data_IF_207912081516
#
_entry.id   IF_207912081516
#
_cell.length_a   1.000
_cell.length_b   1.000
_cell.length_c   1.000
_cell.angle_alpha   90.00
_cell.angle_beta   90.00
_cell.angle_gamma   90.00
#
_symmetry.space_group_name_H-M   'P 1'
#
loop_
_entity.id
_entity.type
_entity.pdbx_description
1 polymer ?
#
# COMPACT_ATOMS: atom_id res chain seq x y z
N UNK A 1 14.69 40.31 73.40
CA UNK A 1 15.50 39.65 72.17
C UNK A 1 15.04 38.77 71.72
N UNK A 2 14.34 38.34 71.05
CA UNK A 2 13.45 37.41 70.82
C UNK A 2 14.41 36.57 69.54
N UNK A 3 14.45 35.29 69.25
CA UNK A 3 15.13 34.42 68.45
C UNK A 3 14.29 33.94 67.24
N UNK A 4 14.62 35.15 66.11
CA UNK A 4 13.65 34.74 64.56
C UNK A 4 14.14 32.87 64.14
N UNK A 5 12.84 32.02 64.10
CA UNK A 5 13.04 31.01 63.74
C UNK A 5 13.27 31.12 62.05
N UNK A 6 13.93 30.85 60.99
CA UNK A 6 14.18 30.67 59.79
C UNK A 6 13.35 29.12 59.59
N UNK A 7 12.59 28.85 58.92
CA UNK A 7 11.95 27.98 58.52
C UNK A 7 12.48 27.44 56.62
N UNK A 8 13.47 26.54 56.65
CA UNK A 8 14.21 26.52 55.60
C UNK A 8 13.31 25.61 54.58
N UNK A 9 12.16 25.80 53.67
CA UNK A 9 11.39 25.09 52.96
C UNK A 9 12.15 24.06 51.75
N UNK A 10 12.34 23.02 51.91
CA UNK A 10 12.95 21.86 51.04
C UNK A 10 12.01 21.62 50.06
N UNK A 11 12.02 22.33 48.49
CA UNK A 11 11.55 22.19 47.72
C UNK A 11 11.73 20.85 47.04
N UNK A 12 11.37 19.74 47.10
CA UNK A 12 11.76 18.34 46.48
C UNK A 12 11.03 18.49 44.97
N UNK A 13 11.96 18.68 43.71
CA UNK A 13 11.90 18.70 42.40
C UNK A 13 11.34 16.82 41.87
N UNK A 14 10.19 16.46 41.91
CA UNK A 14 10.18 14.91 41.34
C UNK A 14 10.31 15.37 39.74
N UNK A 15 11.61 15.02 39.26
CA UNK A 15 11.57 14.76 37.93
C UNK A 15 11.00 13.84 37.47
N UNK A 16 10.23 14.09 36.91
CA UNK A 16 9.79 12.29 36.13
C UNK A 16 10.18 12.64 34.62
N UNK A 17 11.11 11.64 34.69
CA UNK A 17 11.53 10.70 33.65
C UNK A 17 10.62 10.30 32.95
N UNK A 18 10.73 10.80 32.18
CA UNK A 18 9.42 9.97 31.09
C UNK A 18 10.26 8.72 30.32
N UNK A 19 9.80 7.91 30.81
CA UNK A 19 10.48 6.93 29.54
C UNK A 19 10.24 6.54 28.25
N UNK A 20 11.44 6.84 27.82
CA UNK A 20 10.95 6.94 26.24
C UNK A 20 10.98 5.44 25.85
N UNK A 21 9.23 5.23 25.41
CA UNK A 21 9.11 3.90 25.48
C UNK A 21 9.90 3.40 24.00
N UNK A 22 11.06 2.70 23.81
CA UNK A 22 11.42 2.16 22.51
C UNK A 22 10.20 1.66 21.58
N UNK A 23 10.78 2.31 20.26
CA UNK A 23 9.87 1.91 19.73
C UNK A 23 9.41 0.40 19.26
N UNK A 24 8.06 -0.19 19.52
CA UNK A 24 8.19 -1.68 19.02
C UNK A 24 8.72 -2.44 17.98
N UNK A 25 9.09 -3.29 18.51
CA UNK A 25 10.29 -4.44 16.97
C UNK A 25 9.00 -4.97 16.24
N UNK A 26 9.43 -4.88 15.03
CA UNK A 26 8.66 -5.34 13.48
C UNK A 26 8.80 -7.09 14.15
N UNK A 27 7.40 -7.65 13.85
CA UNK A 27 7.47 -9.13 13.60
C UNK A 27 7.62 -9.28 12.01
N UNK A 28 7.75 -10.40 11.36
CA UNK A 28 7.34 -10.91 10.20
C UNK A 28 6.63 -12.62 10.05
N UNK A 29 6.03 -12.05 9.34
CA UNK A 29 5.85 -14.26 8.58
C UNK A 29 5.11 -13.74 7.50
N UNK A 30 5.89 -15.18 6.49
CA UNK A 30 5.35 -14.85 4.87
C UNK A 30 4.57 -16.25 5.21
N UNK A 31 3.00 -16.61 4.21
CA UNK A 31 2.19 -16.95 4.34
C UNK A 31 1.86 -17.61 2.93
N UNK A 32 1.68 -18.35 2.67
CA UNK A 32 0.77 -19.32 1.26
C UNK A 32 -0.73 -19.40 1.61
N UNK A 33 -1.28 -18.03 0.98
CA UNK A 33 -2.89 -18.54 1.36
C UNK A 33 -3.73 -19.34 0.43
N UNK A 34 -4.29 -20.15 0.78
CA UNK A 34 -5.13 -20.71 -0.75
C UNK A 34 -6.31 -19.96 -1.05
N UNK A 35 -6.04 -20.09 -2.61
CA UNK A 35 -7.31 -19.54 -3.58
C UNK A 35 -7.57 -20.25 -4.07
N UNK A 36 -9.00 -20.41 -4.11
CA UNK A 36 -10.33 -21.56 -4.92
C UNK A 36 -10.28 -21.15 -6.15
N UNK A 37 -10.05 -20.28 -6.64
CA UNK A 37 -9.77 -19.71 -8.17
C UNK A 37 -8.27 -19.87 -9.39
N UNK A 38 -7.62 -20.44 -8.26
CA UNK A 38 -6.16 -19.86 -8.49
C UNK A 38 -5.24 -20.79 -7.62
N UNK A 39 -3.37 -20.36 -8.39
CA UNK A 39 -2.86 -21.27 -7.26
C UNK A 39 -2.64 -19.96 -5.95
N UNK A 40 -1.87 -20.77 -4.73
CA UNK A 40 -2.02 -20.18 -4.01
C UNK A 40 -1.43 -18.95 -3.79
N UNK A 41 -1.97 -17.31 -3.12
CA UNK A 41 -1.57 -16.35 -3.36
C UNK A 41 -0.17 -16.09 -1.79
N UNK A 42 1.03 -15.96 -2.13
CA UNK A 42 1.94 -15.46 -1.25
C UNK A 42 1.67 -14.01 -0.56
N UNK A 43 1.69 -14.36 0.58
CA UNK A 43 2.02 -13.14 1.53
C UNK A 43 3.16 -12.67 2.59
N UNK A 44 3.38 -11.39 2.54
CA UNK A 44 3.79 -11.04 3.49
C UNK A 44 3.44 -10.12 4.69
N UNK A 45 3.29 -10.56 5.99
CA UNK A 45 3.06 -9.83 7.24
C UNK A 45 3.56 -9.10 7.73
N UNK A 46 3.61 -8.04 8.17
CA UNK A 46 4.61 -7.09 9.56
C UNK A 46 3.71 -6.11 10.54
N UNK A 47 3.82 -7.25 11.72
CA UNK A 47 3.19 -6.34 12.87
C UNK A 47 3.87 -5.77 13.81
N UNK A 48 3.54 -5.64 15.05
CA UNK A 48 3.91 -5.17 15.97
C UNK A 48 4.27 -5.93 17.16
N UNK A 49 5.48 -6.18 17.32
CA UNK A 49 6.28 -7.40 18.57
C UNK A 49 6.81 -6.83 20.00
N UNK A 50 6.76 -7.76 20.75
CA UNK A 50 7.86 -7.67 21.84
C UNK A 50 8.83 -8.06 21.63
N UNK A 51 9.44 -8.78 20.66
CA UNK A 51 10.61 -9.93 20.46
C UNK A 51 11.81 -9.04 19.81
N UNK A 52 12.70 -9.66 19.89
CA UNK A 52 14.07 -8.76 19.95
C UNK A 52 14.23 -9.26 18.30
N UNK A 53 13.88 -8.34 17.55
CA UNK A 53 14.21 -8.08 16.01
C UNK A 53 16.23 -8.24 16.10
N UNK A 54 15.96 -9.21 14.71
CA UNK A 54 17.52 -9.34 14.14
C UNK A 54 17.46 -9.28 12.68
N UNK A 55 18.90 -8.73 12.23
CA UNK A 55 18.87 -8.64 10.97
C UNK A 55 18.50 -9.76 10.16
N UNK A 56 18.17 -9.65 8.73
CA UNK A 56 17.60 -11.02 7.90
C UNK A 56 17.00 -10.49 6.84
N UNK A 57 17.91 -11.37 5.82
CA UNK A 57 17.20 -11.44 4.44
C UNK A 57 15.85 -11.93 3.82
N UNK A 58 15.36 -11.16 3.17
CA UNK A 58 13.83 -11.49 3.10
C UNK A 58 13.76 -10.77 1.48
N UNK A 59 13.72 -11.74 0.41
CA UNK A 59 13.83 -11.69 -0.67
C UNK A 59 15.34 -11.22 -1.36
N UNK A 60 15.53 -9.87 -2.05
CA UNK A 60 16.49 -9.19 -1.93
C UNK A 60 16.72 -7.82 -1.15
N UNK A 61 16.29 -7.75 0.00
CA UNK A 61 16.47 -6.77 0.73
C UNK A 61 17.11 -7.08 1.95
N UNK A 62 17.70 -6.29 2.76
CA UNK A 62 18.07 -6.79 4.29
C UNK A 62 17.14 -6.02 5.02
N UNK A 63 16.89 -6.74 6.15
CA UNK A 63 15.90 -5.62 7.41
C UNK A 63 15.74 -6.18 8.73
N UNK A 64 15.34 -5.66 9.38
CA UNK A 64 15.75 -6.20 11.10
C UNK A 64 14.03 -6.60 11.51
N UNK A 65 14.04 -7.93 12.00
CA UNK A 65 12.72 -8.64 11.91
C UNK A 65 12.64 -9.18 13.03
N UNK A 66 12.11 -9.83 13.45
CA UNK A 66 11.48 -10.61 14.33
C UNK A 66 10.29 -11.96 14.12
N UNK A 67 11.09 -12.78 12.96
CA UNK A 67 10.33 -14.06 12.39
C UNK A 67 9.57 -14.92 13.26
N UNK A 68 8.34 -14.99 12.65
CA UNK A 68 7.24 -15.95 13.49
C UNK A 68 7.09 -15.63 14.87
N UNK A 69 7.21 -14.65 14.96
CA UNK A 69 7.42 -14.37 16.90
C UNK A 69 5.73 -13.77 16.83
N UNK A 70 5.00 -13.65 18.02
CA UNK A 70 3.59 -13.13 18.14
C UNK A 70 3.47 -11.60 18.22
N UNK A 71 2.50 -11.20 17.86
CA UNK A 71 2.10 -9.79 17.90
C UNK A 71 1.97 -9.40 19.46
N UNK A 72 2.29 -8.10 19.88
CA UNK A 72 2.37 -7.33 20.80
C UNK A 72 0.38 -7.73 21.06
N UNK A 73 0.16 -7.75 22.52
CA UNK A 73 -1.26 -7.52 23.31
C UNK A 73 -1.84 -6.39 22.40
N UNK A 74 -3.06 -6.61 22.78
CA UNK A 74 -4.23 -5.36 22.10
C UNK A 74 -4.74 -5.87 20.65
N UNK A 75 -5.00 -5.33 20.21
CA UNK A 75 -5.83 -4.86 18.69
C UNK A 75 -5.02 -3.88 18.11
N UNK A 76 -4.87 -4.50 16.75
CA UNK A 76 -4.36 -3.89 15.80
C UNK A 76 -4.92 -3.31 14.60
N UNK A 77 -5.24 -2.06 14.00
CA UNK A 77 -5.17 -2.11 12.75
C UNK A 77 -4.81 -3.00 11.81
N UNK A 78 -5.55 -3.38 10.26
CA UNK A 78 -5.10 -4.12 9.26
C UNK A 78 -5.01 -3.02 8.43
N UNK A 79 -4.11 -3.13 7.71
CA UNK A 79 -3.43 -2.29 6.72
C UNK A 79 -3.24 -3.66 5.32
N UNK A 80 -4.29 -3.75 4.35
CA UNK A 80 -4.21 -4.92 3.47
C UNK A 80 -3.39 -4.09 2.19
N UNK A 81 -2.28 -4.39 1.30
CA UNK A 81 -1.26 -3.81 0.44
C UNK A 81 -1.14 -4.60 -0.94
N UNK A 82 -1.81 -4.02 -2.13
CA UNK A 82 -1.13 -4.55 -3.34
C UNK A 82 -0.13 -3.68 -4.19
N UNK A 83 0.14 -4.49 -4.42
CA UNK A 83 1.66 -3.93 -5.79
C UNK A 83 1.28 -3.25 -6.82
N UNK A 84 2.25 -2.79 -7.51
CA UNK A 84 1.74 -3.06 -9.07
C UNK A 84 2.37 -3.98 -10.21
N UNK A 85 1.84 -3.69 -11.58
CA UNK A 85 2.18 -4.61 -12.05
C UNK A 85 3.45 -5.34 -12.09
N UNK A 86 3.43 -6.75 -12.54
CA UNK A 86 4.66 -7.43 -11.82
C UNK A 86 5.33 -7.37 -10.95
N UNK A 87 5.18 -6.44 -9.90
CA UNK A 87 5.61 -6.67 -8.39
C UNK A 87 4.88 -7.60 -7.51
N UNK A 88 5.44 -8.09 -6.59
CA UNK A 88 5.34 -9.02 -5.22
C UNK A 88 5.23 -8.48 -3.66
N UNK A 89 5.21 -8.78 -2.63
CA UNK A 89 4.49 -8.58 -1.67
C UNK A 89 5.89 -7.55 -0.90
N UNK A 90 6.93 -7.47 -1.68
CA UNK A 90 8.16 -6.63 -1.07
C UNK A 90 8.15 -5.57 -1.80
N UNK A 91 7.41 -5.25 -2.19
CA UNK A 91 7.64 -3.92 -3.58
C UNK A 91 6.83 -2.35 -2.73
N UNK A 92 6.81 -2.77 -1.98
CA UNK A 92 6.36 -1.84 -0.43
C UNK A 92 6.70 -2.07 1.05
N UNK A 93 7.74 -2.56 0.92
CA UNK A 93 8.69 -3.21 2.24
C UNK A 93 8.83 -2.27 3.39
N UNK A 94 9.29 -0.64 2.59
CA UNK A 94 9.57 -0.04 4.16
C UNK A 94 8.42 0.64 4.11
N UNK A 95 7.18 0.66 3.56
CA UNK A 95 6.12 1.42 4.35
C UNK A 95 4.96 0.13 4.55
N UNK A 96 5.45 -1.52 4.59
CA UNK A 96 4.89 -2.44 5.43
C UNK A 96 5.22 -2.61 6.83
N UNK A 97 6.74 -2.04 6.56
CA UNK A 97 7.85 -1.83 7.66
C UNK A 97 7.11 -0.98 8.83
N UNK A 98 6.86 0.49 8.11
CA UNK A 98 6.61 1.85 8.72
C UNK A 98 5.41 1.60 9.70
N UNK A 99 4.41 1.31 9.11
CA UNK A 99 2.74 1.05 9.31
C UNK A 99 3.01 -0.08 10.86
N UNK A 100 3.85 -1.20 10.32
CA UNK A 100 4.17 -2.15 11.57
C UNK A 100 4.80 -1.35 12.66
N UNK A 101 5.83 -0.54 12.73
CA UNK A 101 6.08 0.47 13.99
C UNK A 101 5.23 1.08 14.58
N UNK A 102 4.28 1.44 13.54
CA UNK A 102 3.38 2.14 13.95
C UNK A 102 2.25 2.13 14.60
N UNK A 103 2.63 0.32 14.71
CA UNK A 103 1.53 -0.12 15.63
C UNK A 103 0.06 -0.75 14.38
N UNK A 104 0.30 -0.92 13.29
CA UNK A 104 -0.44 -1.66 12.54
C UNK A 104 0.09 -3.05 11.81
N UNK A 105 -1.36 -4.22 11.93
CA UNK A 105 -0.90 -5.61 11.00
C UNK A 105 -0.95 -4.79 9.31
N UNK A 106 0.23 -5.18 8.90
CA UNK A 106 0.18 -4.95 7.40
C UNK A 106 0.50 -5.42 6.45
N UNK A 107 -0.12 -6.28 5.40
CA UNK A 107 -0.52 -7.78 5.03
C UNK A 107 -0.10 -7.58 3.31
N UNK A 108 0.91 -7.83 2.69
CA UNK A 108 0.69 -7.42 1.31
C UNK A 108 0.60 -8.90 0.22
N UNK A 109 0.46 -9.07 -0.37
CA UNK A 109 0.06 -9.84 -1.24
C UNK A 109 0.90 -10.03 -2.84
N UNK A 110 1.43 -11.22 -3.42
CA UNK A 110 1.46 -11.19 -4.25
C UNK A 110 0.67 -11.59 -5.41
N UNK A 111 0.18 -10.59 -6.01
CA UNK A 111 -1.15 -11.43 -7.63
C UNK A 111 -0.77 -12.53 -8.03
N UNK A 112 -1.20 -13.25 -7.81
CA UNK A 112 -1.63 -14.65 -9.14
C UNK A 112 -1.39 -14.39 -10.99
N UNK A 113 -0.48 -14.68 -11.21
CA UNK A 113 -0.38 -13.81 -12.50
C UNK A 113 0.03 -12.63 -12.89
N UNK A 114 0.14 -12.22 -12.19
CA UNK A 114 0.86 -10.69 -12.25
C UNK A 114 1.75 -10.59 -11.24
N UNK A 115 3.15 -11.08 -11.05
CA UNK A 115 4.37 -10.94 -10.51
C UNK A 115 5.28 -11.13 -11.52
N UNK A 116 6.47 -11.25 -10.94
CA UNK A 116 7.96 -11.36 -11.28
C UNK A 116 8.27 -12.38 -12.14
N UNK A 117 7.63 -13.74 -11.60
CA UNK A 117 7.60 -15.48 -12.04
C UNK A 117 6.44 -15.53 -13.08
N UNK A 118 5.36 -14.79 -12.93
CA UNK A 118 4.16 -14.95 -14.06
C UNK A 118 3.41 -13.65 -14.57
N UNK A 119 3.42 -13.59 -15.21
CA UNK A 119 2.54 -12.42 -16.00
C UNK A 119 1.30 -12.46 -17.03
N UNK A 120 1.00 -13.96 -17.15
CA UNK A 120 0.03 -14.66 -17.66
C UNK A 120 -1.27 -13.90 -17.58
N UNK A 121 -1.88 -13.11 -17.05
CA UNK A 121 -3.02 -12.95 -16.33
C UNK A 121 -2.70 -11.32 -15.37
N UNK A 122 -1.59 -10.35 -16.33
CA UNK A 122 -1.26 -9.14 -15.64
C UNK A 122 -2.68 -8.14 -16.29
N UNK A 123 -3.07 -8.50 -17.44
CA UNK A 123 -4.25 -7.64 -17.69
C UNK A 123 -5.85 -8.14 -16.96
N UNK A 124 -5.40 -8.90 -16.47
CA UNK A 124 -7.12 -9.60 -15.59
C UNK A 124 -6.86 -8.72 -14.17
N UNK A 125 -7.96 -7.75 -14.81
CA UNK A 125 -7.83 -6.32 -13.50
C UNK A 125 -8.50 -6.65 -12.31
N UNK A 126 -10.01 -7.49 -12.85
CA UNK A 126 -10.83 -8.42 -12.21
C UNK A 126 -10.39 -8.90 -10.96
N UNK A 127 -9.37 -9.81 -11.10
CA UNK A 127 -8.36 -10.92 -10.55
C UNK A 127 -8.47 -9.99 -9.15
N UNK A 128 -7.90 -9.20 -9.23
CA UNK A 128 -6.82 -8.03 -8.20
C UNK A 128 -7.67 -8.02 -6.84
N UNK A 129 -8.87 -6.91 -7.28
CA UNK A 129 -9.44 -7.19 -6.23
C UNK A 129 -9.76 -7.68 -4.78
N UNK A 130 -10.46 -8.93 -5.81
CA UNK A 130 -10.76 -10.72 -6.11
C UNK A 130 -9.81 -11.17 -4.73
N UNK A 131 -8.45 -10.73 -5.05
CA UNK A 131 -7.68 -11.71 -4.12
C UNK A 131 -7.11 -10.50 -3.26
N UNK A 132 -7.09 -9.63 -3.01
CA UNK A 132 -7.05 -8.33 -2.17
C UNK A 132 -8.53 -8.39 -1.16
N UNK A 133 -9.81 -8.19 -1.39
CA UNK A 133 -10.20 -9.42 -0.57
C UNK A 133 -10.24 -10.90 -0.08
N UNK A 134 -9.57 -11.65 -0.50
CA UNK A 134 -9.05 -12.81 -0.10
C UNK A 134 -8.16 -12.84 0.86
N UNK A 135 -7.18 -11.65 0.55
CA UNK A 135 -6.09 -11.40 1.88
C UNK A 135 -6.80 -11.18 2.75
N UNK A 136 -7.96 -9.88 2.97
CA UNK A 136 -8.68 -9.17 4.01
C UNK A 136 -9.38 -10.86 4.74
N UNK A 137 -9.74 -11.46 3.93
CA UNK A 137 -11.08 -12.39 4.82
C UNK A 137 -9.77 -13.70 5.45
N UNK A 138 -8.72 -13.77 4.81
CA UNK A 138 -8.16 -14.68 5.36
C UNK A 138 -7.43 -13.95 6.51
N UNK A 139 -6.71 -13.43 6.70
CA UNK A 139 -6.36 -12.47 7.85
C UNK A 139 -7.26 -12.65 8.98
N UNK A 140 -8.55 -12.33 8.96
CA UNK A 140 -10.00 -11.63 10.01
C UNK A 140 -10.35 -13.58 10.76
N UNK A 141 -9.83 -14.44 9.78
CA UNK A 141 -10.56 -15.68 9.72
C UNK A 141 -9.71 -16.72 10.34
N UNK A 142 -8.37 -16.84 9.62
CA UNK A 142 -7.53 -17.84 9.39
C UNK A 142 -6.52 -17.61 9.77
N UNK A 143 -5.56 -16.05 9.76
CA UNK A 143 -4.27 -16.02 10.12
C UNK A 143 -4.24 -16.43 11.42
N UNK A 144 -2.98 -16.95 12.24
CA UNK A 144 -2.76 -17.38 13.31
C UNK A 144 -2.69 -16.10 14.44
N UNK A 145 -2.19 -15.36 13.66
CA UNK A 145 -2.70 -13.70 14.80
C UNK A 145 -3.55 -12.86 14.42
N UNK A 146 -4.53 -13.40 14.08
CA UNK A 146 -6.37 -12.78 13.44
C UNK A 146 -6.88 -12.10 14.83
N UNK A 147 -6.69 -12.60 16.54
CA UNK A 147 -6.59 -11.97 17.62
C UNK A 147 -6.21 -10.72 17.85
N UNK A 148 -4.77 -10.62 17.38
CA UNK A 148 -4.43 -9.03 17.46
C UNK A 148 -5.14 -8.21 16.24
N UNK A 149 -5.83 -8.16 15.58
CA UNK A 149 -6.91 -7.78 14.65
C UNK A 149 -7.67 -7.17 14.91
N UNK A 150 -7.95 -5.50 14.66
CA UNK A 150 -9.09 -5.07 14.84
C UNK A 150 -10.17 -4.93 13.54
N UNK A 151 -10.60 -5.98 13.50
CA UNK A 151 -11.94 -5.94 12.09
C UNK A 151 -12.47 -4.85 11.91
N UNK A 152 -12.66 -3.55 12.59
CA UNK A 152 -13.58 -2.59 12.74
C UNK A 152 -12.54 -1.33 11.64
N UNK A 153 -11.43 -1.38 11.90
CA UNK A 153 -10.65 -0.73 11.64
C UNK A 153 -9.40 -1.51 10.88
N UNK A 154 -9.83 -1.26 9.27
CA UNK A 154 -8.97 -1.45 7.76
C UNK A 154 -8.80 -0.70 7.21
N UNK A 155 -7.99 -0.65 6.65
CA UNK A 155 -7.54 -0.04 5.25
C UNK A 155 -6.72 -0.44 4.24
N UNK A 156 -6.65 -0.02 2.70
CA UNK A 156 -5.78 -0.54 1.82
C UNK A 156 -4.57 0.24 1.40
N UNK A 157 -3.99 -0.01 1.12
CA UNK A 157 -2.59 0.59 -0.17
C UNK A 157 -2.01 0.08 -1.14
N UNK A 158 -2.21 0.55 -2.15
CA UNK A 158 -2.03 0.07 -3.66
C UNK A 158 -1.14 1.18 -4.05
N UNK A 159 -0.52 0.34 -5.09
CA UNK A 159 0.60 1.35 -6.29
C UNK A 159 0.37 0.77 -7.27
N UNK A 160 0.24 1.68 -8.30
CA UNK A 160 0.13 1.78 -10.03
C UNK A 160 -1.17 0.92 -9.81
N UNK A 161 -1.15 -0.49 -10.57
CA UNK A 161 -2.33 -1.45 -10.99
C UNK A 161 -3.04 -1.64 -9.06
N UNK A 162 -1.34 -1.62 -8.50
CA UNK A 162 -2.67 -1.63 -6.73
C UNK A 162 -3.55 -0.47 -6.58
N UNK A 163 -2.96 0.71 -7.00
CA UNK A 163 -3.55 1.65 -6.54
C UNK A 163 -4.97 2.07 -7.24
N UNK A 164 -4.92 1.22 -8.66
CA UNK A 164 -6.29 1.17 -8.95
C UNK A 164 -7.27 -0.15 -8.23
N UNK A 165 -6.32 -1.45 -7.78
CA UNK A 165 -7.05 -2.40 -7.37
C UNK A 165 -7.59 -1.98 -5.72
N UNK A 166 -6.98 -1.10 -5.75
CA UNK A 166 -7.24 -0.67 -3.95
C UNK A 166 -9.02 0.46 -4.26
N UNK A 167 -8.84 1.39 -5.00
CA UNK A 167 -10.53 2.25 -5.27
C UNK A 167 -11.57 1.24 -6.16
N UNK A 168 -11.18 -0.17 -6.69
CA UNK A 168 -12.03 -0.93 -6.76
C UNK A 168 -12.68 -1.42 -5.67
N UNK A 169 -11.69 -1.83 -5.03
CA UNK A 169 -11.75 -2.62 -4.17
C UNK A 169 -12.75 -1.89 -2.87
N UNK A 170 -12.75 -0.65 -2.97
CA UNK A 170 -13.34 0.29 -1.70
C UNK A 170 -14.55 0.79 -2.55
N UNK A 171 -15.29 0.42 -3.63
CA UNK A 171 -16.47 0.30 -4.47
C UNK A 171 -16.66 1.22 -5.81
N UNK A 172 -15.48 1.30 -6.12
CA UNK A 172 -14.70 1.62 -7.97
C UNK A 172 -15.62 0.73 -8.89
N UNK A 173 -16.11 1.03 -9.71
CA UNK A 173 -16.73 0.18 -10.86
C UNK A 173 -16.04 0.52 -12.07
N UNK A 174 -15.28 0.57 -12.80
CA UNK A 174 -13.96 0.67 -14.10
C UNK A 174 -14.56 0.13 -15.36
N UNK A 175 -15.09 0.96 -15.85
CA UNK A 175 -15.56 0.52 -17.48
C UNK A 175 -14.55 0.25 -18.37
N UNK A 176 -13.78 -1.01 -18.48
CA UNK A 176 -12.36 -1.13 -19.33
C UNK A 176 -12.69 -1.06 -20.67
N UNK A 177 -13.86 -0.98 -21.08
CA UNK A 177 -14.07 -0.41 -22.53
C UNK A 177 -13.64 0.26 -23.41
N UNK A 178 -13.04 1.18 -22.42
CA UNK A 178 -12.28 2.63 -22.43
C UNK A 178 -11.35 2.66 -22.71
N UNK A 179 -10.48 1.57 -22.45
CA UNK A 179 -8.86 1.09 -22.87
C UNK A 179 -9.24 1.30 -24.33
N UNK A 180 -10.64 1.05 -25.29
CA UNK A 180 -10.07 0.58 -26.34
C UNK A 180 -9.64 1.97 -27.19
N UNK A 181 -10.86 3.41 -26.44
CA UNK A 181 -10.16 4.54 -27.43
C UNK A 181 -9.28 5.09 -26.91
N UNK A 182 -8.63 4.87 -25.76
CA UNK A 182 -7.47 5.55 -24.91
C UNK A 182 -6.74 4.72 -25.65
N UNK A 183 -6.44 3.56 -26.04
CA UNK A 183 -5.13 2.93 -26.39
C UNK A 183 -4.95 3.67 -28.19
N UNK A 184 -6.34 4.32 -28.84
CA UNK A 184 -6.53 4.11 -30.07
C UNK A 184 -5.80 5.77 -30.08
N UNK A 185 -5.89 6.27 -29.10
CA UNK A 185 -5.37 7.82 -29.14
C UNK A 185 -3.68 7.89 -28.23
N UNK A 186 -3.43 7.15 -27.24
CA UNK A 186 -1.96 7.02 -26.45
C UNK A 186 -1.61 5.25 -26.73
N UNK A 187 -1.18 4.88 -28.20
CA UNK A 187 -0.95 3.79 -27.97
C UNK A 187 0.86 3.53 -27.10
N UNK A 188 1.60 4.15 -27.43
CA UNK A 188 2.75 4.09 -26.66
C UNK A 188 2.44 4.11 -25.11
N UNK A 189 1.48 4.18 -24.41
CA UNK A 189 1.50 3.87 -23.31
C UNK A 189 1.61 2.69 -22.73
N UNK A 190 2.02 2.13 -21.19
CA UNK A 190 2.35 1.11 -20.38
C UNK A 190 1.03 0.04 -21.28
N UNK A 191 -0.04 0.54 -20.18
CA UNK A 191 -1.31 -0.08 -20.13
C UNK A 191 -1.77 -0.49 -22.16
N UNK A 192 -1.13 0.10 -23.12
CA UNK A 192 -2.08 -0.33 -24.20
C UNK A 192 -0.31 -0.86 -24.57
N UNK A 193 0.49 -0.58 -24.37
CA UNK A 193 1.70 -1.59 -25.25
C UNK A 193 1.25 -3.09 -24.38
N UNK A 194 0.47 -3.32 -22.54
CA UNK A 194 -0.05 -4.18 -22.30
C UNK A 194 -1.03 -4.73 -23.08
N UNK A 195 -1.91 -4.07 -23.51
CA UNK A 195 -2.95 -4.93 -23.90
C UNK A 195 -2.72 -5.59 -25.56
N UNK A 196 -1.65 -4.57 -26.44
CA UNK A 196 -1.35 -4.97 -27.54
C UNK A 196 -0.39 -6.78 -27.45
N UNK A 197 0.35 -6.71 -26.64
CA UNK A 197 1.00 -7.34 -26.20
C UNK A 197 0.41 -8.69 -26.07
N UNK A 198 -0.68 -8.69 -24.71
CA UNK A 198 -1.47 -9.65 -24.61
C UNK A 198 -2.43 -10.09 -25.42
N UNK A 199 -2.90 -9.19 -26.30
CA UNK A 199 -3.75 -9.54 -27.19
C UNK A 199 -5.56 -9.32 -26.86
N UNK A 200 -5.38 -8.25 -26.19
CA UNK A 200 -6.54 -8.46 -25.50
C UNK A 200 -7.38 -7.50 -25.64
N UNK A 201 -7.52 -6.62 -26.81
CA UNK A 201 -8.61 -6.09 -27.36
C UNK A 201 -9.88 -6.10 -27.44
N UNK A 202 -9.92 -7.47 -28.27
CA UNK A 202 -11.51 -8.05 -28.40
C UNK A 202 -12.63 -8.42 -27.19
N UNK A 203 -11.22 -8.68 -26.41
CA UNK A 203 -12.39 -9.11 -24.97
C UNK A 203 -12.75 -8.13 -24.32
N UNK A 204 -11.81 -7.02 -24.32
CA UNK A 204 -12.11 -5.77 -23.07
C UNK A 204 -13.67 -5.12 -24.03
N UNK A 205 -13.85 -5.29 -25.37
CA UNK A 205 -15.03 -4.91 -25.77
C UNK A 205 -16.28 -5.47 -25.20
N UNK A 206 -16.05 -6.68 -24.60
CA UNK A 206 -17.32 -7.48 -24.25
C UNK A 206 -17.08 -7.67 -22.97
N UNK A 207 -16.37 -6.93 -22.21
CA UNK A 207 -16.02 -7.00 -20.48
C UNK A 207 -17.08 -6.74 -19.78
N UNK A 208 -17.75 -7.46 -19.22
CA UNK A 208 -18.34 -6.98 -17.82
C UNK A 208 -18.12 -7.51 -17.17
N UNK A 209 -16.97 -7.50 -16.59
CA UNK A 209 -16.38 -7.59 -15.32
C UNK A 209 -17.31 -7.15 -14.37
N UNK A 210 -17.38 -8.03 -13.32
CA UNK A 210 -17.82 -8.57 -11.91
C UNK A 210 -16.65 -7.93 -11.08
N UNK A 211 -17.29 -6.49 -10.29
CA UNK A 211 -16.10 -6.11 -9.47
C UNK A 211 -16.02 -6.24 -8.23
N UNK A 212 -15.47 -6.81 -8.01
CA UNK A 212 -15.26 -7.31 -5.97
C UNK A 212 -14.88 -6.11 -4.89
N UNK A 213 -16.44 -5.84 -3.93
CA UNK A 213 -15.43 -4.68 -3.25
C UNK A 213 -15.71 -5.30 -1.36
N UNK A 214 -15.47 -4.61 -0.58
CA UNK A 214 -15.20 -4.91 0.70
C UNK A 214 -15.55 -3.56 1.55
N UNK A 215 -16.56 -3.62 1.90
CA UNK A 215 -17.06 -2.35 2.52
C UNK A 215 -16.58 -2.52 3.99
N UNK A 216 -15.67 -2.94 4.20
CA UNK A 216 -15.12 -3.12 5.18
C UNK A 216 -13.79 -2.27 5.04
N UNK A 217 -13.11 -1.59 4.73
CA UNK A 217 -12.08 -0.80 3.95
C UNK A 217 -12.80 1.10 4.42
N UNK A 218 -12.35 1.38 5.41
CA UNK A 218 -12.49 2.34 6.33
C UNK A 218 -11.29 3.69 5.92
N UNK A 219 -10.25 3.63 5.05
CA UNK A 219 -9.40 4.36 4.60
C UNK A 219 -8.94 3.73 3.44
N UNK A 220 -8.20 4.64 2.62
CA UNK A 220 -7.31 4.48 1.11
C UNK A 220 -6.29 4.64 0.75
N UNK A 221 -5.62 4.27 0.36
CA UNK A 221 -3.95 5.32 -0.21
C UNK A 221 -3.42 4.45 -1.45
N UNK A 222 -4.03 5.42 -2.37
CA UNK A 222 -4.22 5.19 -3.86
C UNK A 222 -3.15 5.76 -4.44
N UNK A 223 -1.09 4.95 -4.69
CA UNK A 223 -0.40 5.88 -5.56
C UNK A 223 -0.46 5.34 -6.80
N UNK A 224 -0.02 6.55 -7.41
CA UNK A 224 0.51 6.82 -9.08
C UNK A 224 -1.12 5.52 -9.91
N UNK A 225 -2.47 5.39 -9.05
CA UNK A 225 -3.30 4.74 -9.86
C UNK A 225 -2.91 4.37 -11.37
N UNK A 226 -3.09 3.10 -11.70
CA UNK A 226 -3.18 2.94 -13.30
C UNK A 226 -4.68 2.91 -13.59
N UNK A 227 -5.19 2.97 -14.62
CA UNK A 227 -6.20 2.61 -15.69
C UNK A 227 -7.18 4.09 -15.01
N UNK A 228 -7.10 5.04 -14.39
CA UNK A 228 -7.85 6.26 -13.23
C UNK A 228 -8.73 6.55 -14.68
N UNK A 229 -8.69 6.76 -15.85
CA UNK A 229 -9.57 7.19 -16.65
C UNK A 229 -10.34 6.03 -17.31
N UNK A 230 -10.45 5.11 -16.73
CA UNK A 230 -11.89 3.30 -16.99
C UNK A 230 -12.82 4.11 -16.07
N UNK A 231 -12.38 5.03 -15.02
CA UNK A 231 -13.76 5.41 -13.69
C UNK A 231 -14.70 6.16 -14.02
N UNK A 232 -14.13 7.03 -13.85
CA UNK A 232 -15.11 8.27 -14.50
C UNK A 232 -15.92 8.43 -13.56
N UNK A 233 -16.98 9.19 -12.78
CA UNK A 233 -17.88 9.67 -12.08
C UNK A 233 -18.52 9.14 -11.87
N UNK A 234 -19.05 8.13 -12.85
CA UNK A 234 -20.46 7.29 -12.21
C UNK A 234 -19.68 5.59 -12.01
N UNK A 235 -17.87 5.55 -12.08
CA UNK A 235 -17.38 4.32 -11.44
C UNK A 235 -17.14 4.89 -10.07
N UNK A 236 -16.85 5.82 -9.47
CA UNK A 236 -16.38 6.16 -8.58
C UNK A 236 -17.09 6.74 -7.62
N UNK A 237 -18.36 6.93 -8.02
CA UNK A 237 -19.65 6.93 -7.27
C UNK A 237 -20.15 6.38 -5.98
N UNK A 238 -19.34 4.62 -6.13
CA UNK A 238 -19.48 4.06 -4.76
C UNK A 238 -18.46 3.99 -4.04
N UNK A 239 -17.60 5.05 -4.15
CA UNK A 239 -16.50 5.06 -3.37
C UNK A 239 -16.68 6.02 -2.28
N UNK A 240 -16.89 5.67 -0.94
CA UNK A 240 -17.38 6.05 -0.07
C UNK A 240 -16.04 6.40 1.56
N UNK A 241 -15.03 5.28 1.42
CA UNK A 241 -14.03 5.80 2.52
C UNK A 241 -13.21 7.30 1.55
N UNK A 242 -12.66 8.13 2.82
CA UNK A 242 -11.44 9.08 2.30
C UNK A 242 -10.41 8.14 2.22
N UNK A 243 -9.97 8.99 0.48
CA UNK A 243 -8.73 8.89 0.12
C UNK A 243 -7.50 9.12 0.20
N UNK A 244 -6.44 8.96 0.21
CA UNK A 244 -5.39 9.79 -0.14
C UNK A 244 -4.81 9.18 -1.19
N UNK A 245 -4.28 10.39 -2.26
CA UNK A 245 -4.33 9.84 -3.67
C UNK A 245 -2.90 10.61 -4.06
N UNK A 246 -1.79 9.89 -4.65
CA UNK A 246 -0.67 10.10 -4.77
C UNK A 246 -0.53 10.24 -6.29
N UNK A 247 0.87 10.95 -7.12
CA UNK A 247 1.11 10.79 -7.84
C UNK A 247 2.51 11.56 -7.97
N UNK A 248 3.74 10.91 -9.01
CA UNK A 248 4.68 11.31 -9.60
C UNK A 248 4.43 13.02 -10.41
N UNK A 249 5.15 14.09 -10.45
CA UNK A 249 5.31 14.53 -11.34
C UNK A 249 5.38 14.28 -12.82
N UNK A 250 6.56 13.83 -12.91
CA UNK A 250 6.80 13.55 -14.39
C UNK A 250 6.46 11.51 -14.22
N UNK A 251 5.56 11.51 -13.89
CA UNK A 251 4.75 9.97 -14.53
C UNK A 251 4.93 9.72 -15.90
N UNK A 252 6.32 9.03 -16.06
CA UNK A 252 6.62 8.86 -17.65
C UNK A 252 5.54 6.98 -18.03
N UNK A 253 5.01 6.25 -16.75
CA UNK A 253 4.24 4.97 -17.43
C UNK A 253 2.78 5.96 -17.26
N UNK A 254 2.54 6.63 -16.21
CA UNK A 254 0.83 7.05 -16.18
C UNK A 254 0.90 8.70 -16.43
N UNK A 255 1.01 8.65 -17.41
CA UNK A 255 1.15 10.26 -17.86
C UNK A 255 -0.20 11.21 -17.57
N UNK A 256 -0.17 12.02 -17.23
CA UNK A 256 -1.26 12.68 -16.54
C UNK A 256 -1.95 13.54 -18.13
N UNK A 257 -3.27 13.84 -18.17
CA UNK A 257 -4.68 13.94 -17.22
C UNK A 257 -5.15 12.35 -16.81
N UNK A 258 -4.72 11.36 -17.92
CA UNK A 258 -5.31 10.00 -17.74
C UNK A 258 -5.70 9.28 -16.47
N UNK A 259 -4.87 9.31 -15.56
CA UNK A 259 -4.79 8.16 -14.48
C UNK A 259 -5.10 9.16 -13.08
N UNK A 260 -3.92 9.67 -12.49
CA UNK A 260 -4.50 10.14 -10.90
C UNK A 260 -5.07 11.32 -10.91
N UNK A 261 -5.04 12.42 -12.07
CA UNK A 261 -5.76 13.63 -12.06
C UNK A 261 -7.58 13.15 -12.64
N UNK A 262 -7.63 12.36 -13.37
CA UNK A 262 -8.66 11.62 -13.97
C UNK A 262 -9.66 10.90 -12.58
N UNK A 263 -8.92 10.41 -11.39
CA UNK A 263 -9.72 9.95 -10.25
C UNK A 263 -9.45 11.28 -9.07
N UNK A 264 -8.41 12.16 -9.23
CA UNK A 264 -8.83 13.24 -8.12
C UNK A 264 -10.17 14.06 -8.95
N UNK A 265 -10.25 13.92 -10.22
CA UNK A 265 -11.59 15.01 -10.29
C UNK A 265 -12.65 14.51 -10.55
N UNK A 266 -12.89 13.08 -10.41
CA UNK A 266 -13.98 12.10 -10.59
C UNK A 266 -14.83 11.44 -9.31
N UNK A 267 -13.69 11.81 -7.99
CA UNK A 267 -14.03 10.77 -6.95
C UNK A 267 -15.09 12.19 -6.02
N UNK A 268 -16.44 11.22 -5.64
CA UNK A 268 -17.47 12.01 -5.09
C UNK A 268 -17.07 12.70 -4.03
N UNK A 269 -15.89 12.67 -3.14
CA UNK A 269 -15.36 13.66 -1.69
C UNK A 269 -13.95 14.03 -2.60
N UNK A 270 -13.35 14.91 -2.41
CA UNK A 270 -12.03 15.48 -2.48
C UNK A 270 -11.17 14.72 -1.55
N UNK A 271 -10.31 13.86 -2.31
CA UNK A 271 -9.02 13.05 -1.63
C UNK A 271 -7.97 14.28 -1.06
N UNK A 272 -7.44 13.97 -0.01
CA UNK A 272 -6.14 14.29 -0.07
C UNK A 272 -5.18 13.69 -0.93
N UNK A 273 -4.61 14.79 -1.43
CA UNK A 273 -4.22 14.79 -2.90
C UNK A 273 -2.94 15.40 -3.07
N UNK A 274 -1.95 14.24 -3.68
CA UNK A 274 -0.39 14.96 -3.17
C UNK A 274 0.23 14.00 -3.98
N UNK A 275 1.30 15.12 -5.13
CA UNK A 275 1.76 15.99 -6.14
C UNK A 275 3.47 15.35 -5.62
N UNK A 276 3.96 14.42 -6.07
CA UNK A 276 5.59 14.61 -5.19
C UNK A 276 6.73 15.15 -7.04
N UNK A 277 6.95 16.40 -6.10
CA UNK A 277 7.52 17.10 -7.40
C UNK A 277 8.97 15.84 -7.68
N UNK A 278 9.06 16.69 -8.86
CA UNK A 278 10.73 15.63 -9.74
C UNK A 278 10.55 14.33 -9.74
N UNK A 279 8.91 13.61 -9.18
CA UNK A 279 9.88 12.46 -9.03
C UNK A 279 9.04 11.84 -10.21
N UNK A 280 9.14 10.05 -10.79
CA UNK A 280 8.98 9.40 -11.72
C UNK A 280 7.94 8.23 -11.27
N UNK A 281 7.15 7.41 -11.66
CA UNK A 281 6.47 6.61 -11.36
C UNK A 281 7.01 5.46 -10.52
N UNK A 282 8.66 5.18 -10.65
CA UNK A 282 8.81 3.85 -9.75
C UNK A 282 9.54 4.55 -8.81
N UNK A 283 9.21 5.56 -8.86
CA UNK A 283 10.22 6.46 -6.96
C UNK A 283 9.31 5.99 -6.07
N UNK A 284 7.86 5.59 -6.58
CA UNK A 284 7.46 4.97 -5.06
C UNK A 284 7.50 3.87 -5.05
N UNK A 285 8.10 2.70 -5.50
CA UNK A 285 8.84 1.48 -5.12
C UNK A 285 9.23 1.77 -3.88
N UNK A 286 9.63 0.79 -3.25
CA UNK A 286 10.64 0.70 -2.02
C UNK A 286 12.12 0.96 -2.33
N UNK A 287 12.84 1.92 -1.67
CA UNK A 287 14.23 2.17 -2.35
C UNK A 287 15.32 1.01 -2.73
N UNK A 288 15.56 1.12 -3.73
CA UNK A 288 16.33 -0.36 -3.82
C UNK A 288 17.68 -0.81 -3.09
N UNK A 289 17.41 -2.25 -3.06
CA UNK A 289 19.02 -2.56 -2.40
C UNK A 289 19.94 -2.50 -3.51
N UNK A 290 21.12 -2.68 -3.36
CA UNK A 290 22.14 -2.45 -4.22
C UNK A 290 22.10 -3.84 -5.17
N UNK A 291 21.79 -5.02 -4.86
CA UNK A 291 21.43 -6.03 -5.65
C UNK A 291 20.19 -5.83 -6.35
N UNK A 292 19.05 -5.45 -5.87
CA UNK A 292 18.17 -4.93 -7.14
C UNK A 292 18.41 -4.24 -7.73
N UNK A 293 18.97 -3.37 -7.54
CA UNK A 293 19.68 -1.91 -8.82
C UNK A 293 20.36 -2.93 -10.03
N UNK A 294 21.07 -3.45 -9.60
CA UNK A 294 22.30 -4.34 -10.46
C UNK A 294 21.08 -5.01 -11.14
N UNK A 295 20.15 -5.97 -10.58
CA UNK A 295 19.20 -6.82 -11.52
C UNK A 295 18.44 -6.15 -12.44
N UNK A 296 17.74 -5.06 -11.87
CA UNK A 296 16.68 -4.64 -12.65
C UNK A 296 17.00 -2.72 -12.28
N UNK A 297 17.93 -2.37 -12.83
CA UNK A 297 17.75 -0.88 -12.65
C UNK A 297 17.02 0.28 -13.84
N UNK A 298 15.84 -0.52 -14.27
CA UNK A 298 15.15 0.44 -14.98
C UNK A 298 14.26 1.08 -13.87
N UNK A 299 13.61 0.33 -12.56
CA UNK A 299 12.85 0.64 -11.59
C UNK A 299 13.15 1.48 -10.36
N UNK A 300 15.30 1.31 -10.33
CA UNK A 300 15.99 1.61 -9.43
C UNK A 300 16.55 3.19 -9.66
N UNK A 301 16.39 3.57 -10.73
CA UNK A 301 16.82 4.70 -10.92
C UNK A 301 16.27 5.91 -10.98
N UNK A 302 16.28 7.10 -10.47
CA UNK A 302 15.36 8.13 -9.94
C UNK A 302 15.66 9.27 -11.17
N UNK A 303 15.10 10.38 -11.12
CA UNK A 303 15.11 11.43 -11.80
C UNK A 303 16.56 12.39 -11.89
N UNK A 304 17.62 12.82 -12.21
CA UNK A 304 18.62 13.62 -11.75
C UNK A 304 17.55 14.98 -10.39
N UNK A 305 18.65 14.87 -8.86
CA UNK A 305 18.34 15.75 -8.16
C UNK A 305 17.18 15.18 -7.55
N UNK A 306 16.81 13.79 -7.16
CA UNK A 306 15.33 13.38 -6.69
C UNK A 306 16.25 12.07 -5.87
N UNK A 307 15.50 12.64 -4.62
CA UNK A 307 16.21 11.66 -3.21
C UNK A 307 15.17 10.72 -3.02
N UNK A 308 14.97 9.60 -3.65
CA UNK A 308 13.66 8.48 -3.02
C UNK A 308 14.10 8.17 -1.57
N UNK A 309 15.09 8.02 -0.97
CA UNK A 309 14.72 8.05 0.73
C UNK A 309 14.85 8.83 1.07
N UNK A 310 15.17 9.93 1.22
CA UNK A 310 14.27 10.96 1.75
C UNK A 310 12.74 11.39 1.29
N UNK A 311 12.58 11.31 0.04
CA UNK A 311 10.96 10.88 -0.40
C UNK A 311 10.34 10.01 0.40
N UNK A 312 11.07 8.47 0.84
CA UNK A 312 10.28 7.47 1.09
C UNK A 312 10.21 8.06 2.73
N UNK A 313 11.08 8.37 3.47
CA UNK A 313 10.85 9.07 4.72
C UNK A 313 9.45 9.76 5.11
N UNK A 314 9.65 10.97 4.49
CA UNK A 314 8.01 11.65 4.36
C UNK A 314 6.99 11.05 3.48
N UNK A 315 6.88 9.93 2.42
CA UNK A 315 5.68 9.74 1.76
C UNK A 315 5.04 8.13 2.98
N UNK A 316 6.49 7.28 3.77
CA UNK A 316 5.56 6.09 4.65
C UNK A 316 5.12 7.23 5.87
N UNK A 317 5.61 8.19 6.12
CA UNK A 317 4.93 8.86 7.60
C UNK A 317 3.72 9.72 7.50
N UNK A 318 2.98 10.32 5.99
CA UNK A 318 2.31 10.89 5.38
C UNK A 318 1.27 9.76 5.67
N UNK A 319 1.45 8.05 4.46
CA UNK A 319 0.68 7.20 4.73
C UNK A 319 0.48 7.05 6.27
N UNK A 320 1.02 6.86 7.43
CA UNK A 320 1.16 6.49 8.53
C UNK A 320 0.05 7.77 9.59
N UNK A 321 -0.07 8.75 9.41
CA UNK A 321 -0.33 9.64 9.83
C UNK A 321 -1.62 9.89 8.94
N UNK A 322 -1.80 9.53 7.85
CA UNK A 322 -3.39 9.70 7.04
C UNK A 322 -4.51 8.10 7.81
N UNK A 323 -3.94 7.23 7.78
CA UNK A 323 -4.41 6.04 8.41
C UNK A 323 -4.60 6.15 10.06
N UNK A 324 -3.60 6.60 10.67
CA UNK A 324 -3.48 7.24 12.11
C UNK A 324 -5.29 8.31 12.01
N UNK A 325 -5.29 8.94 11.38
CA UNK A 325 -6.94 9.91 11.18
C UNK A 325 -8.01 9.15 11.01
N UNK A 326 -7.95 7.78 10.37
CA UNK A 326 -8.67 7.51 9.78
C UNK A 326 -9.23 5.85 10.23
N UNK A 327 -8.19 5.36 11.11
CA UNK A 327 -8.60 4.06 11.65
C UNK A 327 -8.12 4.13 13.22
N UNK A 328 -7.98 5.09 13.76
CA UNK A 328 -7.53 4.96 14.93
C UNK A 328 -8.07 6.49 16.02
N UNK A 329 -8.99 7.56 15.08
CA UNK A 329 -9.49 8.22 15.85
C UNK A 329 -10.62 8.21 17.07
#
# INVERSE_FOLDING_TARGET
>A
MSPSRLFLALALALTFFSAARAEPSVGFQYLSIPDPQGPPVEVGVWYPTDAAAAPRAIGLFQTTVATDAPPTPGRHPLVVMSHGNGGDYLSHLDTALALARAGYVAAALTHTGDNPQDQSKAVDMANRPRQLKLLTDYMLAAWPGREAIDPAHIGAFGFSSGGFTVLADAGGEPDLSKLIPHCAAHPGYHDCMLVTHFNVASRLADSHATWTHDARLKAVVSAAPALGFAFGKPGLAGVGAPIQLWRAEFDHVLPQPEYAEAVDHDLPAAPDYRVVANADHFDFLTPCSERLAALVPSICTSRPGFDRAAFHADFNRAVVEFFDQHLKG
#
